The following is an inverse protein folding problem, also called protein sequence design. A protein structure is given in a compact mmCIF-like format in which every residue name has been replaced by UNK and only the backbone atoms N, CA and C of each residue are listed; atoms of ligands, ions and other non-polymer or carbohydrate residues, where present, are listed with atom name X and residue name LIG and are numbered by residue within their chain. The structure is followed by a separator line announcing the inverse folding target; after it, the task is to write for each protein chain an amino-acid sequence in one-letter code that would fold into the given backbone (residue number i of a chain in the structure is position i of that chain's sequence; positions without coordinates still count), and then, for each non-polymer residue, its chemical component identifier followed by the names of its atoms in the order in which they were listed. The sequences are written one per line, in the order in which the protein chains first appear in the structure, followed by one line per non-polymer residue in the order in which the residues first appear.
data_IF_126690370429
#
_entry.id   IF_126690370429
#
_cell.length_a   1.000
_cell.length_b   1.000
_cell.length_c   1.000
_cell.angle_alpha   90.00
_cell.angle_beta   90.00
_cell.angle_gamma   90.00
#
_symmetry.space_group_name_H-M   'P 1'
#
loop_
_entity.id
_entity.type
_entity.pdbx_description
1 polymer ?
#
# COMPACT_ATOMS: atom_id res chain seq x y z
N UNK A 1 -8.71 5.18 -7.26
CA UNK A 1 -7.82 4.24 -7.10
C UNK A 1 -6.83 5.00 -8.15
N UNK A 2 -5.83 5.17 -7.27
CA UNK A 2 -4.18 6.32 -7.70
C UNK A 2 -3.19 5.09 -7.72
N UNK A 3 -2.16 5.37 -9.25
CA UNK A 3 -1.62 4.81 -9.12
C UNK A 3 0.02 5.37 -8.40
N UNK A 4 0.76 4.73 -7.52
CA UNK A 4 1.81 5.07 -6.88
C UNK A 4 2.57 4.59 -7.50
N UNK A 5 4.61 4.93 -7.32
CA UNK A 5 5.09 3.65 -7.67
C UNK A 5 6.20 4.43 -6.49
N UNK A 6 6.82 3.02 -5.96
CA UNK A 6 7.82 3.27 -4.70
C UNK A 6 8.98 2.16 -5.17
N UNK A 7 10.33 2.97 -4.98
CA UNK A 7 11.18 1.89 -5.35
C UNK A 7 11.30 1.37 -6.45
N UNK A 8 10.60 2.03 -7.40
CA UNK A 8 10.78 0.99 -8.65
C UNK A 8 9.87 0.22 -8.72
N UNK A 9 8.72 -0.34 -7.96
CA UNK A 9 7.61 -1.10 -7.63
C UNK A 9 6.42 -0.29 -7.72
N UNK A 10 5.15 -0.40 -8.46
CA UNK A 10 4.16 0.00 -8.64
C UNK A 10 3.09 -0.67 -8.28
N UNK A 11 2.31 0.49 -7.38
CA UNK A 11 1.27 -0.14 -6.33
C UNK A 11 -0.22 0.68 -6.88
N UNK A 12 -0.82 0.13 -6.88
CA UNK A 12 -2.34 0.97 -6.73
C UNK A 12 -3.14 1.17 -5.37
N UNK A 13 -3.72 2.60 -5.40
CA UNK A 13 -3.64 2.75 -3.44
C UNK A 13 -5.53 3.13 -4.08
N UNK A 14 -6.35 2.68 -3.17
CA UNK A 14 -7.33 2.99 -3.50
C UNK A 14 -8.10 3.33 -1.77
N UNK A 15 -9.09 4.76 -1.55
CA UNK A 15 -9.44 4.85 -0.27
C UNK A 15 -10.82 4.40 0.12
N UNK A 16 -10.91 3.77 0.91
CA UNK A 16 -12.28 2.38 1.28
C UNK A 16 -13.42 3.87 1.21
N UNK A 17 -14.59 3.99 0.70
CA UNK A 17 -15.43 4.67 0.40
C UNK A 17 -16.43 5.15 1.67
N UNK A 18 -16.69 3.52 2.62
CA UNK A 18 -17.35 3.15 3.41
C UNK A 18 -16.60 3.84 4.64
N UNK A 19 -15.10 3.57 4.80
CA UNK A 19 -14.63 3.68 5.84
C UNK A 19 -13.28 4.98 5.31
N UNK A 20 -13.34 6.02 5.80
CA UNK A 20 -12.95 7.48 5.51
C UNK A 20 -11.10 7.42 6.04
N UNK A 21 -10.00 7.64 5.12
CA UNK A 21 -8.85 7.27 6.09
C UNK A 21 -8.57 5.82 5.97
N UNK A 22 -9.51 4.61 5.75
CA UNK A 22 -8.93 3.37 5.14
C UNK A 22 -8.53 3.06 3.48
N UNK A 23 -7.02 2.65 3.35
CA UNK A 23 -6.70 2.65 2.38
C UNK A 23 -6.09 1.41 2.02
N UNK A 24 -6.40 0.69 0.71
CA UNK A 24 -6.37 -0.42 0.10
C UNK A 24 -5.26 -0.32 -0.93
N UNK A 25 -4.23 -1.11 -1.01
CA UNK A 25 -3.13 -0.75 -1.34
C UNK A 25 -2.72 -2.40 -2.12
N UNK A 26 -2.69 -2.15 -3.42
CA UNK A 26 -2.80 -3.41 -4.18
C UNK A 26 -1.15 -3.13 -4.66
N UNK A 27 -0.12 -4.32 -4.67
CA UNK A 27 0.74 -4.53 -5.55
C UNK A 27 0.89 -4.75 -7.12
N UNK A 28 0.74 -4.24 -8.43
CA UNK A 28 0.75 -4.71 -9.65
C UNK A 28 2.06 -5.19 -10.10
N UNK A 29 3.62 -4.57 -9.95
CA UNK A 29 4.70 -5.18 -10.22
C UNK A 29 4.88 -6.22 -9.55
N UNK A 30 4.29 -6.26 -8.35
CA UNK A 30 4.93 -7.98 -7.86
C UNK A 30 4.67 -8.95 -8.15
N UNK A 31 5.60 -10.13 -7.17
CA UNK A 31 5.58 -11.25 -7.53
C UNK A 31 4.12 -12.22 -7.85
N UNK A 32 3.27 -11.87 -7.20
CA UNK A 32 1.70 -12.70 -6.65
C UNK A 32 0.85 -11.78 -7.09
N UNK A 33 0.29 -11.82 -8.27
CA UNK A 33 -1.46 -10.76 -8.41
C UNK A 33 -2.10 -10.81 -7.49
N UNK A 34 -2.45 -9.80 -7.27
CA UNK A 34 -3.54 -9.06 -5.92
C UNK A 34 -3.04 -9.24 -4.88
N UNK A 35 -1.64 -9.08 -4.52
CA UNK A 35 -0.95 -8.95 -3.58
C UNK A 35 -1.05 -7.74 -3.03
N UNK A 36 -1.17 -7.43 -1.41
CA UNK A 36 -1.29 -6.20 -1.62
C UNK A 36 -0.82 -6.14 0.49
N UNK A 37 -1.98 -4.43 0.61
CA UNK A 37 -2.12 -4.34 2.03
C UNK A 37 -3.02 -3.53 2.32
N UNK A 38 -3.93 -3.54 3.82
CA UNK A 38 -4.50 -2.11 3.76
C UNK A 38 -3.64 -1.74 4.83
N UNK A 39 -4.18 -0.10 4.99
CA UNK A 39 -3.69 0.77 5.91
C UNK A 39 -4.84 1.70 6.72
N UNK A 40 -4.82 1.84 7.38
CA UNK A 40 -5.88 3.14 7.97
C UNK A 40 -4.92 4.04 9.25
N UNK A 41 -5.81 5.65 9.07
CA UNK A 41 -5.20 6.36 9.96
C UNK A 41 -6.04 6.17 10.98
N UNK A 42 -5.23 6.45 12.13
CA UNK A 42 -5.84 6.53 13.73
C UNK A 42 -6.86 7.42 14.28
N UNK A 43 -6.94 8.63 13.05
CA UNK A 43 -8.00 9.68 13.57
C UNK A 43 -8.97 10.19 12.04
N UNK A 44 -8.52 8.81 11.55
CA UNK A 44 -9.71 9.29 9.90
C UNK A 44 -9.54 10.18 9.53
N UNK A 45 -8.43 10.80 9.46
CA UNK A 45 -7.56 12.03 8.85
C UNK A 45 -6.92 11.37 7.22
N UNK A 46 -6.71 11.58 6.07
CA UNK A 46 -6.83 11.32 5.04
C UNK A 46 -5.51 11.23 5.27
N UNK A 47 -4.55 10.25 4.75
CA UNK A 47 -2.99 10.21 4.51
C UNK A 47 -2.77 10.74 3.28
N UNK A 48 -1.49 11.67 3.96
CA UNK A 48 -0.54 12.09 2.67
C UNK A 48 -0.44 10.99 1.29
N UNK A 49 0.54 11.74 0.54
CA UNK A 49 0.99 10.95 -0.24
C UNK A 49 2.20 9.94 0.24
N UNK A 50 3.23 10.87 0.91
CA UNK A 50 4.45 10.60 1.54
C UNK A 50 4.05 9.39 2.44
N UNK A 51 3.10 9.75 3.44
CA UNK A 51 2.84 8.56 4.17
C UNK A 51 2.08 7.50 3.75
N UNK A 52 1.49 7.45 2.29
CA UNK A 52 0.93 6.16 2.18
C UNK A 52 2.21 5.36 1.09
N UNK A 53 3.00 6.14 0.62
CA UNK A 53 4.74 5.91 0.00
C UNK A 53 5.83 4.98 1.43
N UNK A 54 5.54 5.53 2.90
CA UNK A 54 6.72 5.22 3.64
C UNK A 54 5.80 4.07 3.87
N UNK A 55 4.33 4.06 3.94
CA UNK A 55 3.56 2.65 4.29
C UNK A 55 3.82 1.44 3.53
N UNK A 56 4.29 1.79 1.86
CA UNK A 56 4.56 1.36 0.94
C UNK A 56 6.04 0.50 1.34
N UNK A 57 7.16 1.42 1.55
CA UNK A 57 8.29 1.14 1.74
C UNK A 57 8.42 0.13 2.73
N UNK A 58 7.95 -0.05 4.15
CA UNK A 58 7.70 -0.42 5.12
C UNK A 58 7.33 -1.79 4.91
N UNK A 59 6.14 -2.11 4.18
CA UNK A 59 5.80 -3.31 3.71
C UNK A 59 6.85 -3.98 2.83
N UNK A 60 7.60 -3.16 1.94
CA UNK A 60 8.47 -3.99 1.04
C UNK A 60 9.42 -4.60 1.79
N UNK A 61 9.91 -3.74 3.02
CA UNK A 61 11.16 -4.32 3.93
C UNK A 61 10.94 -5.40 4.79
N UNK A 62 9.69 -5.84 5.13
CA UNK A 62 8.93 -6.78 5.41
C UNK A 62 9.03 -8.23 4.62
N UNK A 63 8.57 -7.92 3.42
CA UNK A 63 8.88 -8.58 2.13
C UNK A 63 10.11 -9.83 2.33
N UNK A 64 9.75 -11.22 2.06
CA UNK A 64 10.97 -11.28 2.07
C UNK A 64 10.99 -12.00 0.75
N UNK A 65 12.05 -12.94 0.17
CA UNK A 65 12.35 -13.24 -1.16
C UNK A 65 11.19 -13.93 -1.56
N UNK A 66 10.13 -14.60 -0.61
CA UNK A 66 9.02 -15.57 -1.70
C UNK A 66 8.11 -14.56 -2.00
N UNK A 67 8.02 -13.15 -1.67
CA UNK A 67 7.46 -12.05 -2.24
C UNK A 67 6.33 -11.51 -1.16
N UNK A 68 6.06 -12.65 -0.45
CA UNK A 68 5.58 -12.67 1.05
C UNK A 68 5.81 -12.12 2.48
N UNK A 69 5.10 -10.96 3.13
CA UNK A 69 5.70 -10.64 4.42
C UNK A 69 5.98 -11.91 5.57
N UNK A 70 7.62 -12.13 5.78
CA UNK A 70 7.64 -13.25 6.72
C UNK A 70 7.68 -12.15 7.77
#
# INVERSE_FOLDING_TARGET
MTPVEVDGERFEVTERISEPGVYEIRWVSGPHDGYGFATSSYYGERKTEAELEDAIRNFLRQVGPSGYIE
#
